data_IF_046166670778
#
_entry.id   IF_046166670778
#
_cell.length_a   1.000
_cell.length_b   1.000
_cell.length_c   1.000
_cell.angle_alpha   90.00
_cell.angle_beta   90.00
_cell.angle_gamma   90.00
#
_symmetry.space_group_name_H-M   'P 1'
#
loop_
_entity.id
_entity.type
_entity.pdbx_description
1 polymer ?
#
# COMPACT_ATOMS: atom_id res chain seq x y z
N UNK A 1 0.92 9.84 0.99
CA UNK A 1 1.18 9.85 -0.41
C UNK A 1 0.27 11.25 -1.06
N UNK A 2 0.44 12.58 -1.38
CA UNK A 2 -0.69 13.28 -1.75
C UNK A 2 -0.56 13.56 -3.60
N UNK A 3 -1.32 13.27 -4.33
CA UNK A 3 -1.38 13.56 -5.73
C UNK A 3 -2.78 14.15 -5.84
N UNK A 4 -3.67 14.77 -5.02
CA UNK A 4 -4.85 15.17 -5.64
C UNK A 4 -5.75 14.76 -4.62
N UNK A 5 -5.39 13.76 -4.01
CA UNK A 5 -6.11 13.51 -2.53
C UNK A 5 -5.40 12.59 -1.62
N UNK A 6 -5.55 12.06 -0.43
CA UNK A 6 -4.57 11.51 0.91
C UNK A 6 -4.58 10.01 0.13
N UNK A 7 -3.40 9.62 0.19
CA UNK A 7 -3.35 7.97 0.09
C UNK A 7 -2.31 7.72 0.97
N UNK A 8 -2.21 6.31 1.34
CA UNK A 8 -0.99 5.34 2.06
C UNK A 8 -0.31 4.74 1.05
N UNK A 9 0.85 4.27 1.10
CA UNK A 9 2.16 3.25 0.48
C UNK A 9 2.97 2.75 1.27
N UNK A 10 3.90 2.60 0.56
CA UNK A 10 5.12 1.47 1.33
C UNK A 10 6.07 1.49 -0.13
N UNK A 11 7.51 2.03 0.81
CA UNK A 11 8.51 1.31 0.18
C UNK A 11 9.01 -0.05 -0.16
N UNK A 12 8.68 -0.63 -1.78
CA UNK A 12 9.08 -2.07 -1.95
C UNK A 12 10.69 -2.45 -2.03
N UNK A 13 10.45 -3.26 -1.52
CA UNK A 13 12.32 -3.80 -2.11
C UNK A 13 12.16 -4.51 -3.04
N UNK A 14 13.53 -4.21 -4.05
CA UNK A 14 13.71 -5.73 -5.11
C UNK A 14 14.70 -6.88 -4.87
N UNK A 15 14.44 -7.54 -5.21
CA UNK A 15 15.28 -8.87 -5.05
C UNK A 15 17.04 -8.32 -5.15
N UNK A 16 17.55 -7.51 -5.73
CA UNK A 16 19.07 -7.06 -6.00
C UNK A 16 18.91 -6.36 -4.89
N UNK A 17 17.98 -5.55 -3.42
CA UNK A 17 18.24 -5.16 -2.39
C UNK A 17 19.19 -4.06 -2.40
N UNK A 18 18.84 -3.15 -3.63
CA UNK A 18 19.66 -2.12 -4.05
C UNK A 18 19.16 -0.56 -3.41
N UNK A 19 18.06 -0.53 -2.49
CA UNK A 19 17.41 0.41 -2.46
C UNK A 19 16.80 1.65 -3.01
N UNK A 20 16.76 0.67 -4.45
CA UNK A 20 15.92 1.93 -5.42
C UNK A 20 14.50 2.29 -4.62
N UNK A 21 14.67 3.52 -4.81
CA UNK A 21 13.47 3.84 -4.50
C UNK A 21 11.94 3.50 -4.76
N UNK A 22 11.56 2.60 -4.94
CA UNK A 22 10.04 2.21 -5.54
C UNK A 22 8.91 2.06 -4.27
N UNK A 23 8.11 2.98 -4.80
CA UNK A 23 6.58 3.44 -3.72
C UNK A 23 5.50 2.39 -4.58
N UNK A 24 4.90 1.31 -4.08
CA UNK A 24 3.78 0.45 -4.55
C UNK A 24 2.89 1.12 -3.43
N UNK A 25 1.51 1.72 -4.42
CA UNK A 25 0.68 2.29 -4.04
C UNK A 25 -0.88 1.83 -4.80
N UNK A 26 -1.88 1.81 -4.60
CA UNK A 26 -2.97 2.46 -5.18
C UNK A 26 -3.17 2.96 -6.49
N UNK A 27 -3.89 2.57 -7.68
CA UNK A 27 -3.57 3.11 -9.07
C UNK A 27 -4.93 4.35 -8.93
N UNK A 28 -6.17 4.17 -7.92
CA UNK A 28 -7.27 5.33 -8.01
C UNK A 28 -6.33 6.86 -7.13
N UNK A 29 -5.20 6.29 -6.29
CA UNK A 29 -4.55 7.61 -5.89
C UNK A 29 -4.32 8.43 -6.85
N UNK A 30 -4.71 8.50 -8.04
CA UNK A 30 -3.88 9.80 -8.84
C UNK A 30 -2.11 9.40 -8.84
N UNK A 31 -1.98 10.26 -10.42
CA UNK A 31 0.06 10.37 -10.37
C UNK A 31 -0.19 11.85 -10.84
N UNK A 32 0.33 12.81 -9.95
CA UNK A 32 0.95 13.79 -10.38
C UNK A 32 2.31 14.09 -10.31
N UNK A 33 2.94 14.94 -11.02
CA UNK A 33 4.36 14.90 -10.98
C UNK A 33 4.80 15.49 -9.74
N UNK A 34 3.81 16.35 -9.09
CA UNK A 34 3.94 16.72 -7.59
C UNK A 34 3.35 15.91 -6.38
N UNK A 35 3.40 14.38 -6.53
CA UNK A 35 3.59 13.84 -5.26
C UNK A 35 4.47 13.69 -4.12
N UNK A 36 3.94 14.19 -2.95
CA UNK A 36 4.55 14.32 -1.88
C UNK A 36 4.20 12.80 -1.07
N UNK A 37 5.61 12.36 -0.33
CA UNK A 37 5.48 11.39 0.66
C UNK A 37 6.19 11.96 1.48
N UNK A 38 5.16 11.11 2.79
CA UNK A 38 5.88 11.61 4.32
C UNK A 38 5.83 10.20 4.99
N UNK A 39 7.16 10.27 5.74
CA UNK A 39 7.98 9.28 6.03
C UNK A 39 7.57 9.37 7.58
N UNK A 40 7.25 8.01 7.94
CA UNK A 40 7.40 8.39 9.60
C UNK A 40 6.67 8.83 10.38
N UNK A 41 5.35 9.14 9.30
CA UNK A 41 3.83 9.46 10.18
C UNK A 41 3.36 9.03 11.43
N UNK A 42 4.01 9.06 12.48
CA UNK A 42 3.52 7.90 13.25
C UNK A 42 3.75 8.37 14.99
N UNK A 43 3.03 7.96 15.98
CA UNK A 43 2.94 8.32 17.11
C UNK A 43 4.19 7.98 17.70
N UNK A 44 4.65 8.46 18.67
CA UNK A 44 6.40 7.23 19.25
C UNK A 44 5.90 6.37 20.55
N UNK A 45 4.38 6.78 20.89
CA UNK A 45 4.34 5.71 21.66
C UNK A 45 2.82 5.44 21.41
N UNK A 46 1.51 4.29 21.79
CA UNK A 46 0.18 4.07 21.51
C UNK A 46 -0.60 5.08 21.67
N UNK A 47 -0.91 5.39 21.04
CA UNK A 47 -2.39 6.48 21.89
C UNK A 47 -1.84 8.05 22.07
N UNK A 48 -0.45 7.94 22.39
CA UNK A 48 0.58 9.38 22.87
C UNK A 48 1.40 9.91 22.06
N UNK A 49 1.93 11.63 22.40
CA UNK A 49 2.36 12.04 21.17
C UNK A 49 2.19 12.69 20.23
N UNK A 50 3.02 13.54 19.71
CA UNK A 50 3.27 14.02 18.19
C UNK A 50 3.60 13.77 16.95
N UNK A 51 3.01 13.18 16.15
CA UNK A 51 3.57 12.79 14.88
C UNK A 51 4.37 13.63 14.20
N UNK A 52 5.59 13.33 13.62
CA UNK A 52 6.38 14.17 13.04
C UNK A 52 5.75 14.43 11.70
N UNK A 53 6.09 15.41 11.32
CA UNK A 53 5.45 16.09 9.82
C UNK A 53 6.35 16.21 9.09
N UNK A 54 7.76 17.01 8.82
CA UNK A 54 8.91 17.44 8.24
C UNK A 54 9.04 16.53 7.15
N UNK A 55 9.41 14.84 7.64
CA UNK A 55 10.14 13.85 6.77
C UNK A 55 9.11 13.56 5.42
N UNK A 56 9.23 14.66 4.99
CA UNK A 56 8.93 14.92 3.41
C UNK A 56 9.90 14.36 2.42
N UNK A 57 9.25 14.15 1.46
CA UNK A 57 10.26 13.60 -0.48
C UNK A 57 9.21 14.35 -1.20
N UNK A 58 9.25 14.96 -2.36
CA UNK A 58 8.66 15.00 -3.96
C UNK A 58 9.07 14.77 -4.79
N UNK A 59 7.91 14.29 -5.83
CA UNK A 59 8.54 13.53 -7.02
C UNK A 59 8.51 12.71 -7.45
N UNK A 60 7.64 11.94 -7.97
CA UNK A 60 7.59 10.51 -8.50
C UNK A 60 7.63 9.99 -10.41
N UNK A 61 8.14 9.24 -10.63
CA UNK A 61 7.67 8.71 -11.52
C UNK A 61 6.83 7.19 -12.14
N UNK A 62 5.55 7.39 -12.67
CA UNK A 62 5.17 6.22 -13.05
C UNK A 62 6.01 5.30 -13.93
N UNK A 63 6.01 3.81 -12.76
CA UNK A 63 6.32 2.61 -13.76
C UNK A 63 5.42 1.91 -14.23
N UNK A 64 5.09 1.39 -13.30
CA UNK A 64 3.58 0.63 -13.74
C UNK A 64 2.38 0.93 -13.00
N UNK A 65 1.37 0.65 -13.71
CA UNK A 65 -0.28 0.51 -13.36
C UNK A 65 -0.81 -0.59 -13.70
N UNK A 66 -2.20 -0.34 -13.56
CA UNK A 66 -3.11 -2.07 -13.55
C UNK A 66 -4.28 -1.38 -12.71
N UNK A 67 -5.54 -1.11 -13.50
CA UNK A 67 -7.18 -0.86 -13.56
C UNK A 67 -7.70 -2.15 -12.36
N UNK A 68 -7.06 -3.37 -13.37
CA UNK A 68 -7.76 -4.60 -12.91
C UNK A 68 -7.27 -5.70 -11.57
N UNK A 69 -6.53 -4.98 -11.05
CA UNK A 69 -5.68 -4.86 -9.96
C UNK A 69 -5.76 -3.47 -8.97
N UNK A 70 -5.68 -2.60 -9.47
CA UNK A 70 -5.73 -0.86 -8.64
C UNK A 70 -4.28 -0.91 -8.43
N UNK A 71 -3.40 -1.70 -8.98
CA UNK A 71 -2.01 -1.53 -8.48
C UNK A 71 -1.47 -0.30 -8.96
N UNK A 72 -0.64 -0.19 -8.34
CA UNK A 72 0.83 1.14 -9.18
C UNK A 72 1.98 0.82 -8.78
N UNK A 73 2.83 1.14 -9.27
CA UNK A 73 4.34 1.34 -9.01
C UNK A 73 4.66 2.14 -9.39
N UNK A 74 5.57 3.32 -8.64
CA UNK A 74 6.35 4.50 -8.94
C UNK A 74 7.66 4.39 -8.47
N UNK A 75 8.61 5.15 -9.01
CA UNK A 75 9.82 5.28 -8.19
C UNK A 75 10.14 6.88 -7.89
N UNK A 76 10.47 7.24 -6.58
CA UNK A 76 10.86 8.41 -6.12
C UNK A 76 11.88 9.02 -6.51
N UNK A 77 11.70 10.30 -7.08
CA UNK A 77 12.83 10.71 -7.59
C UNK A 77 13.39 11.82 -6.98
N UNK A 78 12.64 12.56 -5.83
CA UNK A 78 13.32 13.34 -4.86
C UNK A 78 14.21 12.50 -3.75
N UNK A 79 14.95 13.46 -3.19
CA UNK A 79 16.04 12.50 -2.01
C UNK A 79 15.20 12.25 -1.03
N UNK A 80 15.27 10.94 -0.45
CA UNK A 80 15.18 10.32 0.40
C UNK A 80 16.47 10.36 1.61
N UNK A 81 16.23 11.14 2.64
CA UNK A 81 17.39 11.25 3.80
C UNK A 81 18.12 9.69 4.37
N UNK A 82 18.77 9.39 4.41
CA UNK A 82 19.28 8.12 5.65
C UNK A 82 18.80 8.17 7.05
N UNK A 83 18.51 9.52 7.74
CA UNK A 83 18.02 9.99 8.95
C UNK A 83 16.69 9.51 8.74
N UNK A 84 15.76 9.85 7.83
CA UNK A 84 14.45 8.66 7.62
C UNK A 84 14.23 7.19 8.48
N UNK A 85 15.65 6.64 8.23
CA UNK A 85 15.64 5.10 8.59
C UNK A 85 14.16 4.77 7.46
N UNK A 86 14.84 4.56 5.88
CA UNK A 86 13.39 4.13 4.95
C UNK A 86 13.30 2.62 5.39
N UNK A 87 11.86 1.82 5.69
CA UNK A 87 12.17 0.64 5.07
C UNK A 87 11.44 0.08 4.09
N UNK A 88 12.53 -0.93 3.44
CA UNK A 88 11.92 -1.57 2.03
C UNK A 88 11.14 -2.76 2.36
N UNK A 89 9.97 -3.20 2.12
CA UNK A 89 9.22 -4.15 2.77
C UNK A 89 9.32 -4.43 1.50
N UNK A 90 9.71 -6.47 1.67
CA UNK A 90 10.01 -7.18 1.46
C UNK A 90 8.02 -8.05 0.96
N UNK A 91 7.93 -8.65 -0.35
CA UNK A 91 6.66 -8.97 -1.53
C UNK A 91 6.63 -10.76 -1.58
N UNK A 92 5.17 -10.94 -1.94
CA UNK A 92 5.13 -12.46 -2.17
C UNK A 92 4.09 -12.49 -3.18
N UNK A 93 4.58 -13.08 -4.35
CA UNK A 93 3.55 -13.18 -5.73
C UNK A 93 2.67 -15.06 -4.88
N UNK A 94 2.46 -15.24 -3.84
CA UNK A 94 1.96 -16.53 -4.15
C UNK A 94 0.65 -15.79 -3.93
N UNK A 95 -0.20 -17.51 -4.51
CA UNK A 95 -1.68 -17.45 -4.68
C UNK A 95 -1.95 -17.64 -3.67
N UNK A 96 -1.53 -18.63 -2.59
CA UNK A 96 -2.98 -19.00 -1.65
C UNK A 96 -3.85 -18.15 -0.74
N UNK A 97 -4.09 -18.23 0.00
CA UNK A 97 -5.16 -17.87 0.87
C UNK A 97 -4.46 -17.33 1.96
N UNK A 98 -4.12 -15.96 2.59
CA UNK A 98 -3.32 -15.93 3.67
C UNK A 98 -4.39 -16.10 4.94
N UNK A 99 -3.48 -16.67 6.04
CA UNK A 99 -3.96 -16.88 7.07
C UNK A 99 -3.78 -16.25 8.27
N UNK A 100 -3.38 -14.83 8.14
CA UNK A 100 -3.80 -13.30 8.78
C UNK A 100 -3.07 -12.41 7.68
N UNK A 101 -4.05 -11.39 8.15
CA UNK A 101 -3.68 -10.54 7.04
C UNK A 101 -3.46 -8.71 8.24
N UNK A 102 -2.41 -8.04 7.49
CA UNK A 102 -2.34 -7.09 8.54
C UNK A 102 -2.42 -5.46 7.92
N UNK A 103 -2.88 -4.57 7.97
CA UNK A 103 -3.12 -3.18 7.24
C UNK A 103 -2.27 -2.39 7.92
N UNK A 104 -1.45 -1.75 7.53
CA UNK A 104 -0.90 -0.09 8.22
C UNK A 104 -0.78 1.02 6.89
N UNK A 105 -1.43 1.90 7.69
CA UNK A 105 -2.86 3.02 6.64
C UNK A 105 -2.35 4.09 7.60
N UNK A 106 -3.04 4.86 6.57
CA UNK A 106 -3.21 6.25 7.45
C UNK A 106 -4.93 6.99 7.42
N UNK A 107 -5.23 6.14 8.27
CA UNK A 107 -7.14 6.60 7.90
C UNK A 107 -7.34 7.73 8.51
N UNK A 108 -8.40 8.95 7.58
CA UNK A 108 -8.72 9.76 7.40
C UNK A 108 -7.40 11.22 6.91
N UNK A 109 -6.33 10.42 7.41
CA UNK A 109 -4.99 11.39 7.04
C UNK A 109 -4.55 11.18 8.40
N UNK A 110 -4.77 10.63 9.29
CA UNK A 110 -3.75 10.77 10.61
C UNK A 110 -2.76 9.82 10.33
N UNK A 111 -1.98 9.75 11.98
CA UNK A 111 -1.03 8.98 11.95
C UNK A 111 -1.14 7.51 11.97
N UNK A 112 -0.28 6.81 11.39
CA UNK A 112 -0.05 5.48 11.16
C UNK A 112 -0.93 4.62 12.25
N UNK A 113 -1.59 3.71 11.41
CA UNK A 113 -2.62 2.70 12.46
C UNK A 113 -2.11 1.47 11.83
N UNK A 114 -2.86 0.06 12.51
CA UNK A 114 -2.78 -0.94 11.96
C UNK A 114 -4.10 -1.76 11.86
N UNK A 115 -4.35 -2.31 11.14
CA UNK A 115 -5.55 -3.35 11.72
C UNK A 115 -5.46 -4.98 10.69
N UNK A 116 -5.78 -5.58 11.62
CA UNK A 116 -5.40 -7.09 11.60
C UNK A 116 -6.63 -7.66 11.95
N UNK A 117 -6.54 -8.77 10.27
CA UNK A 117 -7.54 -9.80 10.40
C UNK A 117 -6.57 -11.50 10.85
N UNK A 118 -7.16 -11.83 12.27
CA UNK A 118 -6.55 -13.12 12.47
C UNK A 118 -7.19 -14.24 11.68
N UNK A 119 -8.25 -14.11 11.24
CA UNK A 119 -9.00 -15.34 10.60
C UNK A 119 -8.38 -15.68 8.84
N UNK A 120 -7.18 -14.50 8.53
CA UNK A 120 -6.78 -14.00 7.32
C UNK A 120 -8.02 -13.93 6.29
N UNK A 121 -7.80 -13.64 4.81
CA UNK A 121 -8.48 -13.37 3.98
C UNK A 121 -8.26 -14.11 2.57
N UNK A 122 -9.27 -14.33 1.90
CA UNK A 122 -9.08 -15.13 0.59
C UNK A 122 -9.54 -13.86 -0.63
N UNK A 123 -9.15 -14.67 -2.21
CA UNK A 123 -9.58 -13.92 -3.39
C UNK A 123 -10.82 -13.44 -3.66
N UNK A 124 -11.18 -12.35 -4.02
CA UNK A 124 -12.44 -12.26 -4.25
C UNK A 124 -12.15 -11.01 -5.64
N UNK A 125 -12.98 -10.44 -6.28
CA UNK A 125 -13.33 -9.28 -7.12
C UNK A 125 -14.16 -8.67 -6.18
N UNK A 126 -13.64 -7.25 -6.58
CA UNK A 126 -14.64 -6.00 -5.70
C UNK A 126 -15.37 -5.02 -6.89
N UNK A 127 -16.26 -4.63 -6.99
CA UNK A 127 -16.94 -3.56 -7.97
C UNK A 127 -16.44 -2.06 -7.11
N UNK A 128 -16.08 -1.24 -7.15
CA UNK A 128 -16.34 -0.21 -7.15
C UNK A 128 -16.51 0.90 -8.32
N UNK A 129 -16.90 2.08 -7.45
CA UNK A 129 -17.78 3.29 -8.43
C UNK A 129 -16.62 3.92 -9.04
N UNK A 130 -16.29 4.59 -9.67
CA UNK A 130 -15.05 5.27 -10.22
C UNK A 130 -14.16 4.62 -10.69
N UNK A 131 -13.47 3.51 -10.18
CA UNK A 131 -12.44 2.44 -10.12
C UNK A 131 -12.48 1.52 -11.22
N UNK A 132 -13.68 0.52 -10.92
CA UNK A 132 -14.37 -0.39 -11.73
C UNK A 132 -14.00 -1.99 -10.50
N UNK A 133 -14.06 -3.09 -11.69
CA UNK A 133 -13.84 -4.53 -11.24
C UNK A 133 -12.53 -4.65 -10.91
N UNK A 134 -12.07 -5.01 -9.75
CA UNK A 134 -10.82 -5.18 -9.36
C UNK A 134 -10.73 -6.80 -8.45
N UNK A 135 -9.46 -7.47 -8.69
CA UNK A 135 -9.20 -8.51 -8.30
C UNK A 135 -8.33 -8.61 -6.95
N UNK A 136 -8.70 -8.64 -5.50
CA UNK A 136 -9.09 -8.28 -4.58
C UNK A 136 -8.68 -9.91 -3.76
N UNK A 137 -8.26 -9.57 -2.66
CA UNK A 137 -8.05 -10.20 -1.15
C UNK A 137 -8.99 -9.15 -0.43
N UNK A 138 -10.01 -10.22 0.39
CA UNK A 138 -10.89 -9.86 1.09
C UNK A 138 -10.99 -10.02 2.13
N UNK A 139 -10.17 -8.64 3.24
CA UNK A 139 -10.32 -8.94 4.65
C UNK A 139 -11.14 -8.45 5.70
N UNK A 140 -11.57 -9.05 6.54
CA UNK A 140 -12.68 -8.85 7.83
C UNK A 140 -11.52 -8.63 9.05
N UNK A 141 -11.27 -7.30 9.30
CA UNK A 141 -10.22 -6.73 10.52
C UNK A 141 -10.85 -7.40 11.73
N UNK A 142 -10.76 -7.86 13.17
CA UNK A 142 -10.70 -7.69 13.97
C UNK A 142 -10.14 -6.92 14.80
N UNK A 143 -9.29 -6.27 14.25
CA UNK A 143 -8.53 -5.40 14.97
C UNK A 143 -8.27 -4.10 13.81
N UNK A 144 -8.97 -2.51 14.36
CA UNK A 144 -8.86 -1.70 13.72
C UNK A 144 -10.09 -1.80 12.13
N UNK A 145 -9.92 -0.77 11.31
CA UNK A 145 -10.68 -0.62 10.53
C UNK A 145 -10.29 0.49 9.64
N UNK A 146 -10.01 0.35 8.24
CA UNK A 146 -10.31 1.08 7.26
C UNK A 146 -10.80 2.39 6.89
N UNK A 147 -10.64 3.56 6.35
CA UNK A 147 -11.34 4.78 5.74
C UNK A 147 -10.70 6.03 4.80
N UNK A 148 -11.31 6.14 4.22
CA UNK A 148 -10.71 7.54 3.27
C UNK A 148 -9.27 7.67 3.61
N UNK A 149 -8.59 7.97 3.01
CA UNK A 149 -7.07 8.17 2.80
C UNK A 149 -6.09 6.33 3.41
N UNK A 150 -6.89 5.64 3.71
CA UNK A 150 -6.32 4.08 3.77
C UNK A 150 -5.98 3.88 2.65
N UNK A 151 -6.37 3.80 1.60
CA UNK A 151 -5.88 3.64 0.12
C UNK A 151 -4.78 3.81 -0.52
N UNK A 152 -4.03 2.54 -0.90
CA UNK A 152 -2.68 2.41 -1.31
C UNK A 152 -1.90 1.78 -0.68
N UNK A 153 -2.73 1.87 0.89
CA UNK A 153 -1.32 1.10 1.87
C UNK A 153 -1.58 -0.35 1.89
N UNK A 154 -0.25 -1.09 2.33
CA UNK A 154 0.32 -2.37 1.74
C UNK A 154 -1.21 -3.28 3.05
N UNK A 155 -1.53 -4.76 2.22
CA UNK A 155 -1.35 -5.94 2.89
C UNK A 155 -0.65 -6.57 3.33
N UNK A 156 -0.09 -7.21 4.73
CA UNK A 156 1.17 -7.93 4.94
C UNK A 156 0.77 -9.20 5.02
N UNK A 157 0.94 -10.63 4.60
CA UNK A 157 0.65 -11.79 5.02
C UNK A 157 1.45 -11.96 6.76
N UNK A 158 0.98 -13.18 6.92
CA UNK A 158 1.46 -13.68 8.17
C UNK A 158 3.70 -13.80 8.44
N UNK A 159 3.71 -13.27 7.20
CA UNK A 159 4.94 -13.57 7.15
C UNK A 159 6.00 -12.12 6.74
N UNK A 160 4.99 -11.01 6.91
CA UNK A 160 5.23 -9.95 6.76
C UNK A 160 5.48 -9.19 5.48
N UNK A 161 5.33 -10.03 4.29
CA UNK A 161 5.21 -9.52 3.07
C UNK A 161 4.20 -8.97 2.28
N UNK A 162 4.55 -8.07 1.64
CA UNK A 162 3.25 -7.51 0.86
C UNK A 162 2.36 -8.44 -0.20
N UNK A 163 1.17 -8.25 0.12
CA UNK A 163 0.87 -9.41 -1.10
C UNK A 163 -0.39 -8.55 -1.90
N UNK A 164 -0.74 -6.90 -0.88
CA UNK A 164 -1.77 -6.26 -2.18
C UNK A 164 -1.56 -4.80 -1.81
N UNK A 165 -2.28 -4.14 -2.30
CA UNK A 165 -2.82 -2.52 -2.02
C UNK A 165 -4.40 -2.47 -1.25
N UNK A 166 -4.56 -1.48 -0.58
CA UNK A 166 -5.85 -1.28 -0.20
C UNK A 166 -6.43 -0.36 -1.51
N UNK A 167 -7.86 -1.23 -1.90
CA UNK A 167 -8.64 -0.44 -2.90
C UNK A 167 -9.83 0.41 -2.28
N UNK A 168 -9.99 0.12 -1.05
CA UNK A 168 -11.44 0.30 -0.49
C UNK A 168 -12.13 -0.97 0.28
N UNK A 169 -13.29 -0.38 0.46
CA UNK A 169 -14.26 -1.62 1.42
C UNK A 169 -15.54 -0.78 1.63
N UNK A 170 -16.65 -1.72 1.76
CA UNK A 170 -17.84 -1.15 1.79
C UNK A 170 -18.40 0.22 2.75
N UNK A 171 -19.23 1.26 2.02
CA UNK A 171 -19.49 2.40 3.35
C UNK A 171 -20.20 1.98 4.58
N UNK A 172 -21.11 0.84 4.63
CA UNK A 172 -22.10 -0.12 5.49
C UNK A 172 -20.67 -1.10 6.30
N UNK A 173 -19.54 -1.27 6.33
CA UNK A 173 -18.56 -1.72 7.42
C UNK A 173 -17.49 -2.01 7.21
N UNK A 174 -16.55 -0.79 7.89
CA UNK A 174 -15.44 -0.35 7.63
C UNK A 174 -14.46 -1.57 7.67
N UNK A 175 -14.56 -2.75 8.43
CA UNK A 175 -14.05 -3.77 9.32
C UNK A 175 -13.70 -4.35 7.60
N UNK A 176 -14.55 -4.66 6.77
CA UNK A 176 -14.44 -5.16 5.20
C UNK A 176 -13.39 -3.87 4.69
N UNK A 177 -12.95 -4.84 3.94
CA UNK A 177 -11.24 -4.17 3.04
C UNK A 177 -10.88 -5.18 2.03
N UNK A 178 -10.68 -4.46 0.91
CA UNK A 178 -10.35 -4.97 -0.54
C UNK A 178 -9.18 -4.75 -1.08
N UNK A 179 -7.87 -5.38 -0.75
CA UNK A 179 -7.04 -5.35 -1.19
C UNK A 179 -6.66 -5.92 -2.82
N UNK A 180 -6.35 -5.10 -3.58
CA UNK A 180 -5.83 -5.09 -5.20
C UNK A 180 -4.62 -6.07 -5.20
N UNK A 181 -4.57 -7.64 -5.71
CA UNK A 181 -3.96 -8.64 -5.45
C UNK A 181 -2.67 -8.19 -6.73
N UNK A 182 -1.46 -8.17 -5.13
CA UNK A 182 0.01 -8.11 -6.09
C UNK A 182 0.42 -9.13 -6.83
N UNK A 183 0.04 -10.04 -6.75
CA UNK A 183 0.32 -11.64 -7.95
C UNK A 183 -0.46 -11.21 -9.38
N UNK A 184 -1.56 -10.68 -9.13
CA UNK A 184 -2.20 -10.27 -10.64
C UNK A 184 -1.36 -8.68 -11.13
N UNK A 185 -1.12 -8.34 -10.24
CA UNK A 185 -0.66 -6.55 -10.98
C UNK A 185 0.69 -7.03 -10.85
N UNK A 186 1.46 -8.37 -10.58
CA UNK A 186 2.74 -8.76 -10.82
C UNK A 186 2.73 -9.28 -12.67
N UNK A 187 1.35 -10.17 -12.88
CA UNK A 187 1.59 -10.75 -13.59
C UNK A 187 0.61 -9.99 -15.41
N UNK A 188 -0.35 -8.71 -14.75
CA UNK A 188 -0.67 -8.75 -15.67
C UNK A 188 0.28 -7.55 -16.12
N UNK A 189 1.14 -6.80 -15.63
CA UNK A 189 2.02 -5.47 -16.12
C UNK A 189 3.40 -6.18 -16.24
N UNK A 190 3.86 -7.05 -15.96
CA UNK A 190 5.48 -7.56 -15.66
C UNK A 190 6.16 -6.71 -14.85
N UNK A 191 6.10 -6.71 -13.28
CA UNK A 191 7.07 -6.32 -12.63
C UNK A 191 8.33 -6.86 -12.34
N UNK A 192 9.08 -7.73 -13.23
CA UNK A 192 10.17 -8.20 -12.92
C UNK A 192 11.12 -7.17 -13.43
N UNK A 193 11.38 -5.94 -14.77
CA UNK A 193 12.02 -5.08 -14.87
C UNK A 193 12.57 -4.49 -13.64
N UNK A 194 11.68 -4.31 -12.87
CA UNK A 194 11.94 -3.33 -11.41
C UNK A 194 12.25 -3.94 -10.03
N UNK A 195 11.25 -5.06 -9.91
CA UNK A 195 11.26 -5.99 -8.61
C UNK A 195 12.20 -7.03 -8.52
N UNK A 196 12.59 -7.92 -9.88
CA UNK A 196 13.45 -9.06 -10.02
C UNK A 196 13.98 -8.84 -11.38
N UNK A 197 15.13 -7.95 -11.26
CA UNK A 197 15.85 -7.28 -12.30
C UNK A 197 16.97 -8.22 -12.57
N UNK A 198 17.38 -9.43 -12.09
CA UNK A 198 18.04 -10.96 -11.98
C UNK A 198 17.49 -11.43 -13.34
#
# INVERSE_FOLDING_TARGET
>A
VYGGGLCSGVLINNRAKDETKYLYTANHCGTGSTVIVRFNYELPECGSGVAPTGQNTSGAVLLASDVDTDGRLLRITGNIPDSYNPYYAGWSRATSNLTLGMGMHHPGGSPKKISIDYNGGGQSIGNFIGIGVVKVWQMVFQLGATEGGSSGSPLFDQNGLIRGTLTGGPDSDCTVSLYGRFHSFWNDVDLSPWLDPL
#
